data_IF_903724563427
#
_entry.id   IF_903724563427
#
_cell.length_a   1.000
_cell.length_b   1.000
_cell.length_c   1.000
_cell.angle_alpha   90.00
_cell.angle_beta   90.00
_cell.angle_gamma   90.00
#
_symmetry.space_group_name_H-M   'P 1'
#
loop_
_entity.id
_entity.type
_entity.pdbx_description
1 polymer ?
#
# COMPACT_ATOMS: atom_id res chain seq x y z
N UNK A 1 -19.28 7.98 9.10
CA UNK A 1 -19.99 7.10 8.47
C UNK A 1 -20.91 6.27 8.92
N UNK A 2 -22.28 5.91 8.90
CA UNK A 2 -22.68 4.93 10.07
C UNK A 2 -22.94 3.80 9.08
N UNK A 3 -23.19 2.48 9.21
CA UNK A 3 -23.76 1.22 8.25
C UNK A 3 -23.41 -0.09 8.95
N UNK A 4 -24.14 -0.96 9.24
CA UNK A 4 -24.83 -1.56 10.21
C UNK A 4 -23.63 -3.03 10.21
N UNK A 5 -23.37 -3.51 10.82
CA UNK A 5 -22.57 -5.24 10.95
C UNK A 5 -23.17 -6.30 9.68
N UNK A 6 -24.25 -6.34 9.26
CA UNK A 6 -24.84 -6.84 8.34
C UNK A 6 -24.20 -6.18 6.67
N UNK A 7 -24.41 -4.96 6.66
CA UNK A 7 -23.77 -4.08 5.77
C UNK A 7 -22.28 -4.25 5.27
N UNK A 8 -21.78 -4.71 6.33
CA UNK A 8 -19.81 -4.55 6.73
C UNK A 8 -19.88 -6.15 6.13
N UNK A 9 -20.40 -7.44 6.59
CA UNK A 9 -20.38 -8.66 6.28
C UNK A 9 -21.22 -9.22 4.78
N UNK A 10 -22.08 -8.55 4.43
CA UNK A 10 -22.48 -8.36 2.94
C UNK A 10 -21.19 -8.03 2.24
N UNK A 11 -20.83 -6.51 2.29
CA UNK A 11 -19.73 -6.25 1.67
C UNK A 11 -18.61 -7.09 1.39
N UNK A 12 -18.18 -8.02 2.67
CA UNK A 12 -16.81 -8.94 2.33
C UNK A 12 -16.70 -9.90 1.49
N UNK A 13 -18.61 -10.35 1.17
CA UNK A 13 -18.87 -11.66 0.21
C UNK A 13 -17.83 -10.97 -0.98
N UNK A 14 -18.26 -9.95 -1.53
CA UNK A 14 -18.08 -9.33 -2.99
C UNK A 14 -16.65 -9.65 -3.07
N UNK A 15 -15.44 -9.17 -2.15
CA UNK A 15 -14.27 -9.25 -2.14
C UNK A 15 -13.59 -10.54 -2.57
N UNK A 16 -13.49 -10.80 -3.80
CA UNK A 16 -12.73 -12.41 -4.22
C UNK A 16 -11.14 -12.80 -3.92
N UNK A 17 -10.62 -11.35 -3.98
CA UNK A 17 -8.84 -11.74 -3.30
C UNK A 17 -8.78 -9.80 -3.65
N UNK A 18 -7.51 -9.89 -2.40
CA UNK A 18 -6.86 -8.69 -1.79
C UNK A 18 -5.26 -8.86 -2.05
N UNK A 19 -4.50 -7.95 -2.14
CA UNK A 19 -3.21 -7.93 -1.57
C UNK A 19 -3.12 -6.13 -1.31
N UNK A 20 -2.25 -6.35 -0.09
CA UNK A 20 -1.49 -5.61 0.09
C UNK A 20 0.03 -5.29 0.08
N UNK A 21 0.40 -4.25 -0.58
CA UNK A 21 2.00 -4.42 -0.76
C UNK A 21 2.58 -3.09 -0.18
N UNK A 22 3.29 -3.97 1.20
CA UNK A 22 3.92 -3.08 2.10
C UNK A 22 5.38 -3.22 1.63
N UNK A 23 6.40 -2.38 2.41
CA UNK A 23 7.69 -2.10 2.28
C UNK A 23 8.08 -0.49 1.95
N UNK A 24 9.71 0.23 2.21
CA UNK A 24 9.83 1.46 2.26
C UNK A 24 10.08 1.93 1.22
N UNK A 25 10.31 3.11 0.78
CA UNK A 25 10.13 3.97 -0.22
C UNK A 25 11.10 3.49 -1.22
N UNK A 26 10.59 3.44 -2.56
CA UNK A 26 10.87 3.09 -3.82
C UNK A 26 11.80 1.11 -3.73
N UNK A 27 10.86 0.55 -3.23
CA UNK A 27 11.22 -0.75 -3.04
C UNK A 27 10.78 -1.74 -4.44
N UNK A 28 9.63 -0.91 -5.12
CA UNK A 28 9.06 -1.72 -6.37
C UNK A 28 7.69 -1.36 -6.30
N UNK A 29 6.73 -1.18 -4.68
CA UNK A 29 5.13 -1.91 -4.45
C UNK A 29 4.58 -0.53 -5.68
N UNK A 30 4.90 0.53 -6.34
CA UNK A 30 4.45 1.04 -7.52
C UNK A 30 4.15 -0.03 -9.09
N UNK A 31 5.53 -0.60 -9.37
CA UNK A 31 5.45 -1.17 -10.06
C UNK A 31 4.86 -2.37 -10.28
N UNK A 32 5.16 -2.67 -9.14
CA UNK A 32 3.38 -4.47 -8.48
C UNK A 32 1.86 -3.46 -8.76
N UNK A 33 1.69 -2.47 -8.25
CA UNK A 33 0.48 -1.95 -8.20
C UNK A 33 0.12 -1.88 -9.57
N UNK A 34 0.97 -1.27 -10.40
CA UNK A 34 0.58 -0.73 -12.33
C UNK A 34 0.48 -2.75 -12.99
N UNK A 35 1.28 -3.64 -12.62
CA UNK A 35 1.15 -4.67 -13.12
C UNK A 35 -0.23 -5.18 -12.57
N UNK A 36 -0.54 -5.58 -11.60
CA UNK A 36 -1.61 -6.06 -10.82
C UNK A 36 -2.74 -5.07 -11.62
N UNK A 37 -3.16 -3.85 -11.67
CA UNK A 37 -4.09 -3.51 -12.41
C UNK A 37 -3.88 -3.46 -14.08
N UNK A 38 -3.00 -3.76 -14.83
CA UNK A 38 -3.29 -3.66 -16.07
C UNK A 38 -3.69 -5.33 -16.17
N UNK A 39 -3.71 -6.58 -15.28
CA UNK A 39 -4.10 -7.54 -15.28
C UNK A 39 -5.44 -7.76 -14.61
N UNK A 40 -6.16 -6.86 -14.15
CA UNK A 40 -7.36 -6.69 -13.53
C UNK A 40 -7.65 -7.04 -12.36
N UNK A 41 -6.36 -6.67 -11.47
CA UNK A 41 -6.32 -6.56 -10.07
C UNK A 41 -6.35 -5.12 -9.88
N UNK A 42 -7.24 -4.36 -9.15
CA UNK A 42 -7.53 -3.00 -9.39
C UNK A 42 -6.59 -2.28 -8.19
N UNK A 43 -5.59 -1.63 -8.74
CA UNK A 43 -4.72 -0.43 -7.95
C UNK A 43 -5.52 0.48 -7.00
N UNK A 44 -5.18 0.50 -5.47
CA UNK A 44 -5.75 1.32 -4.82
C UNK A 44 -4.71 2.27 -3.71
N UNK A 45 -4.85 3.38 -3.40
CA UNK A 45 -3.93 3.26 -2.66
C UNK A 45 -4.65 3.77 -0.84
N UNK A 46 -3.93 3.14 -0.51
CA UNK A 46 -3.80 3.32 1.59
C UNK A 46 -4.02 4.78 1.53
N UNK A 47 -3.54 5.92 1.20
CA UNK A 47 -3.72 7.49 1.48
C UNK A 47 -5.02 7.83 0.94
N UNK A 48 -5.52 7.50 -0.43
CA UNK A 48 -6.43 7.87 -0.90
C UNK A 48 -7.73 7.83 0.33
N UNK A 49 -7.72 6.65 0.85
CA UNK A 49 -9.27 6.15 1.68
C UNK A 49 -8.95 7.39 3.07
N UNK A 50 -7.56 7.04 3.37
CA UNK A 50 -7.29 7.77 4.89
C UNK A 50 -7.51 9.28 4.23
N UNK A 51 -7.17 10.04 3.35
CA UNK A 51 -7.52 11.32 3.13
C UNK A 51 -9.30 11.76 3.14
N UNK A 52 -10.02 10.64 2.38
CA UNK A 52 -11.65 10.78 2.20
C UNK A 52 -12.05 10.56 3.72
N UNK A 53 -11.34 9.89 4.57
CA UNK A 53 -11.60 9.58 5.91
C UNK A 53 -11.54 10.61 6.52
N UNK A 54 -10.53 11.62 6.69
CA UNK A 54 -10.10 12.43 7.49
C UNK A 54 -11.03 13.78 6.62
N UNK A 55 -10.90 14.29 5.30
CA UNK A 55 -12.37 15.16 4.80
C UNK A 55 -13.20 14.92 5.32
N UNK A 56 -13.99 13.85 5.38
CA UNK A 56 -15.50 13.63 5.83
C UNK A 56 -15.21 13.88 7.68
N UNK A 57 -14.09 14.15 8.25
CA UNK A 57 -14.06 14.51 9.23
C UNK A 57 -13.79 15.73 9.99
N UNK A 58 -13.60 16.78 8.50
CA UNK A 58 -13.18 18.02 8.48
C UNK A 58 -11.86 18.39 8.86
N UNK A 59 -10.70 17.65 8.74
CA UNK A 59 -9.22 17.78 8.70
C UNK A 59 -9.25 18.51 7.75
N UNK A 60 -8.02 19.95 7.90
CA UNK A 60 -7.48 20.73 6.93
C UNK A 60 -6.09 20.24 6.98
N UNK A 61 -6.15 20.13 5.18
CA UNK A 61 -4.85 19.80 4.83
C UNK A 61 -4.58 20.37 3.36
N UNK A 62 -3.15 20.71 2.96
CA UNK A 62 -2.98 20.76 1.35
C UNK A 62 -2.50 20.35 1.10
N UNK A 63 -2.76 19.19 0.10
CA UNK A 63 -1.92 18.33 -0.57
C UNK A 63 -1.79 16.87 0.05
N UNK A 64 -0.86 17.03 1.18
CA UNK A 64 -0.61 15.42 1.85
C UNK A 64 -1.22 16.16 3.69
N UNK A 65 -1.72 14.85 3.83
CA UNK A 65 -2.06 15.08 5.44
C UNK A 65 -0.63 15.44 6.35
N UNK A 66 -0.66 15.75 7.40
CA UNK A 66 0.60 15.82 8.50
C UNK A 66 0.63 14.81 9.27
N UNK A 67 2.02 13.97 9.78
CA UNK A 67 1.72 13.49 10.62
C UNK A 67 0.85 13.49 12.09
N UNK A 68 0.40 14.36 12.36
CA UNK A 68 -0.11 14.78 12.92
C UNK A 68 -1.90 14.12 12.99
N UNK A 69 -2.00 14.64 11.49
CA UNK A 69 -3.47 14.29 10.78
C UNK A 69 -3.30 12.84 11.35
N UNK A 70 -2.49 12.22 10.57
CA UNK A 70 -2.65 10.64 10.75
C UNK A 70 -1.99 9.99 12.45
N UNK A 71 -1.75 10.88 13.30
CA UNK A 71 -1.88 10.00 14.14
C UNK A 71 -3.63 9.91 14.80
N UNK A 72 -3.84 11.59 14.87
CA UNK A 72 -5.21 11.99 15.13
C UNK A 72 -6.48 11.13 14.66
N UNK A 73 -5.95 10.67 13.01
CA UNK A 73 -7.17 9.51 12.57
C UNK A 73 -7.18 7.94 13.46
N UNK A 74 -6.18 7.72 13.65
CA UNK A 74 -6.05 6.57 14.60
C UNK A 74 -6.17 6.58 15.99
N UNK A 75 -5.92 7.61 16.60
CA UNK A 75 -6.08 7.81 18.06
C UNK A 75 -7.01 7.42 18.88
N UNK A 76 -8.45 7.43 18.29
CA UNK A 76 -10.03 7.05 19.24
C UNK A 76 -9.95 5.62 19.57
N UNK A 77 -9.79 5.33 17.92
CA UNK A 77 -10.41 3.72 17.67
C UNK A 77 -9.80 3.61 16.91
N UNK A 78 -8.89 2.84 17.22
CA UNK A 78 -8.17 2.16 15.99
C UNK A 78 -9.11 1.27 14.78
N UNK A 79 -9.72 0.17 16.14
CA UNK A 79 -10.63 -1.00 15.40
C UNK A 79 -11.19 -0.12 14.33
N UNK A 80 -12.23 0.48 14.78
CA UNK A 80 -13.18 1.54 13.84
C UNK A 80 -13.00 2.03 12.97
N UNK A 81 -10.99 2.01 12.82
CA UNK A 81 -10.98 3.27 11.53
C UNK A 81 -10.45 2.23 10.89
N UNK A 82 -10.49 1.07 11.09
CA UNK A 82 -9.86 -0.33 10.25
C UNK A 82 -11.43 -0.64 9.53
N UNK A 83 -12.47 -0.78 10.36
CA UNK A 83 -13.86 -1.09 10.27
C UNK A 83 -14.35 -0.40 8.79
N UNK A 84 -13.86 0.94 9.07
CA UNK A 84 -14.59 2.19 8.09
C UNK A 84 -13.49 2.13 6.92
N UNK A 85 -12.04 2.07 7.17
CA UNK A 85 -11.00 1.58 6.44
C UNK A 85 -11.65 0.76 5.17
N UNK A 86 -12.05 -0.72 5.22
CA UNK A 86 -12.69 -1.87 4.84
C UNK A 86 -13.54 -1.57 4.21
N UNK A 87 -14.77 -0.87 4.76
CA UNK A 87 -15.74 -0.84 3.92
C UNK A 87 -15.98 0.29 3.18
N UNK A 88 -15.26 1.32 3.38
CA UNK A 88 -15.06 1.82 2.04
C UNK A 88 -14.32 1.80 0.94
N UNK A 89 -13.42 0.89 1.13
CA UNK A 89 -12.33 0.28 0.57
C UNK A 89 -12.96 -0.86 -0.86
N UNK A 90 -13.75 -1.56 -0.05
CA UNK A 90 -15.02 -2.69 -1.02
C UNK A 90 -15.78 -1.29 -1.51
N UNK A 91 -16.60 -0.82 -1.15
CA UNK A 91 -17.77 0.29 -1.74
C UNK A 91 -16.93 0.56 -2.91
N UNK A 92 -16.03 1.38 -2.95
CA UNK A 92 -14.90 1.47 -4.07
C UNK A 92 -14.83 0.54 -5.28
N UNK A 93 -14.91 -0.57 -4.79
CA UNK A 93 -14.64 -2.41 -5.33
C UNK A 93 -16.46 -2.50 -6.10
N UNK A 94 -17.21 -2.59 -5.15
CA UNK A 94 -18.37 -2.70 -5.56
C UNK A 94 -19.17 -1.56 -6.58
N UNK A 95 -18.46 -0.07 -6.56
CA UNK A 95 -18.80 0.74 -7.69
C UNK A 95 -18.21 0.68 -8.73
N UNK A 96 -17.20 -0.10 -8.67
CA UNK A 96 -16.40 -0.66 -10.03
C UNK A 96 -16.95 -1.59 -10.87
N UNK A 97 -17.31 -2.56 -10.02
CA UNK A 97 -17.48 -3.90 -10.24
C UNK A 97 -16.37 -4.56 -10.01
N UNK A 98 -15.44 -4.31 -9.35
CA UNK A 98 -14.32 -4.67 -8.92
C UNK A 98 -14.25 -5.89 -8.13
N UNK A 99 -13.67 -7.12 -8.40
CA UNK A 99 -13.30 -8.42 -7.36
C UNK A 99 -11.96 -8.62 -6.75
N UNK A 100 -11.15 -8.08 -7.00
CA UNK A 100 -9.73 -7.88 -7.02
C UNK A 100 -9.32 -6.69 -6.87
N UNK A 101 -8.83 -6.45 -6.04
CA UNK A 101 -7.96 -5.50 -5.78
C UNK A 101 -6.25 -5.43 -5.05
N UNK A 102 -5.82 -4.55 -4.91
CA UNK A 102 -3.91 -4.17 -4.59
C UNK A 102 -4.08 -2.87 -3.52
N UNK A 103 -3.53 -3.37 -2.68
CA UNK A 103 -3.70 -1.58 -1.50
C UNK A 103 -2.14 -1.65 -1.42
N UNK A 104 -2.03 -0.19 -2.18
CA UNK A 104 -0.56 0.27 -2.01
C UNK A 104 -0.28 1.31 -1.14
N UNK A 105 1.24 0.39 -0.08
CA UNK A 105 1.95 1.26 0.89
C UNK A 105 1.08 1.06 2.11
N UNK A 106 1.11 -0.19 2.63
CA UNK A 106 0.85 -0.71 3.85
C UNK A 106 2.24 -0.13 4.30
N UNK A 107 1.79 0.74 5.35
CA UNK A 107 3.11 1.00 6.46
C UNK A 107 2.17 0.70 7.74
N UNK A 108 1.45 0.42 8.54
CA UNK A 108 0.69 -0.42 9.47
C UNK A 108 0.21 -1.46 9.44
N UNK A 109 1.57 -2.35 10.45
CA UNK A 109 1.22 -3.70 10.32
C UNK A 109 -0.72 -3.86 11.17
N UNK A 110 -0.90 -3.43 11.80
CA UNK A 110 -1.63 -3.67 12.33
C UNK A 110 -2.93 -3.54 11.32
N UNK A 111 -3.34 -2.83 10.50
CA UNK A 111 -4.17 -2.43 9.33
C UNK A 111 -3.68 -4.47 8.43
N UNK A 112 -2.67 -4.19 8.37
CA UNK A 112 -2.70 -5.58 7.47
C UNK A 112 -3.42 -6.93 8.36
N UNK A 113 -3.40 -7.22 9.30
CA UNK A 113 -3.33 -7.95 10.58
C UNK A 113 -4.90 -8.00 10.17
N UNK A 114 -5.59 -6.23 11.08
CA UNK A 114 -7.21 -6.58 10.72
C UNK A 114 -7.79 -6.97 9.19
N UNK A 115 -6.77 -6.34 8.10
CA UNK A 115 -7.24 -7.16 7.04
C UNK A 115 -7.60 -8.61 6.25
N UNK A 116 -6.76 -9.02 7.64
CA UNK A 116 -6.53 -10.81 7.11
C UNK A 116 -7.07 -11.55 7.85
N UNK A 117 -7.78 -11.10 9.23
CA UNK A 117 -8.92 -11.09 9.88
C UNK A 117 -10.31 -10.97 9.40
N UNK A 118 -10.68 -9.93 8.62
CA UNK A 118 -11.58 -10.02 8.38
C UNK A 118 -11.55 -10.63 6.70
N UNK A 119 -11.18 -10.69 5.92
CA UNK A 119 -11.11 -10.92 4.65
C UNK A 119 -10.47 -12.57 4.96
N UNK A 120 -10.06 -12.90 5.76
CA UNK A 120 -8.96 -14.43 5.65
C UNK A 120 -8.61 -14.82 4.20
N UNK A 121 -8.60 -15.93 3.78
CA UNK A 121 -7.71 -16.59 3.25
C UNK A 121 -7.83 -15.67 1.85
N UNK A 122 -8.97 -15.27 0.86
CA UNK A 122 -8.63 -14.27 0.13
C UNK A 122 -7.71 -12.93 0.80
N UNK A 123 -7.38 -12.72 1.05
CA UNK A 123 -6.40 -12.07 1.57
C UNK A 123 -4.41 -11.86 1.95
N UNK A 124 -3.81 -11.40 1.15
CA UNK A 124 -2.35 -11.83 1.19
C UNK A 124 -1.40 -10.23 1.48
N UNK A 125 -0.75 -10.56 2.22
CA UNK A 125 0.20 -9.64 2.81
C UNK A 125 1.62 -9.91 1.86
N UNK A 126 2.20 -8.91 1.11
CA UNK A 126 3.28 -9.04 0.33
C UNK A 126 4.00 -7.67 0.91
N UNK A 127 4.85 -8.23 1.43
CA UNK A 127 6.17 -7.20 1.59
C UNK A 127 7.26 -7.27 0.61
N UNK A 128 7.52 -6.20 0.10
CA UNK A 128 8.69 -5.78 -0.70
C UNK A 128 10.17 -5.29 -0.21
N UNK A 129 11.07 -5.80 -0.01
CA UNK A 129 12.40 -4.93 -0.11
C UNK A 129 13.52 -4.95 -0.99
N UNK A 130 13.85 -3.95 -0.68
CA UNK A 130 15.17 -3.52 -1.44
C UNK A 130 16.19 -2.91 -0.78
N UNK A 131 17.50 -2.77 -0.79
CA UNK A 131 18.44 -2.24 -0.27
C UNK A 131 18.59 -0.62 -0.91
N UNK A 132 19.12 0.40 0.50
CA UNK A 132 18.98 1.82 0.67
C UNK A 132 19.35 2.29 -0.69
N UNK A 133 20.31 1.65 -1.29
CA UNK A 133 21.21 2.19 -2.20
C UNK A 133 20.24 1.82 -4.27
N UNK A 134 19.86 0.44 -3.93
CA UNK A 134 18.79 0.53 -4.89
C UNK A 134 18.22 1.36 -5.48
N UNK A 135 17.31 1.58 -3.75
CA UNK A 135 16.18 2.30 -3.56
C UNK A 135 16.59 3.89 -3.97
N UNK A 136 18.02 4.22 -3.85
CA UNK A 136 18.18 5.76 -3.68
C UNK A 136 18.35 5.63 -5.57
N UNK A 137 19.30 4.86 -5.84
CA UNK A 137 19.59 4.76 -7.43
C UNK A 137 17.85 4.98 -7.96
N UNK A 138 17.39 4.56 -8.29
CA UNK A 138 15.63 4.36 -8.26
C UNK A 138 14.89 5.75 -8.39
N UNK A 139 15.21 6.08 -7.22
CA UNK A 139 14.59 7.50 -6.52
C UNK A 139 15.76 8.79 -7.98
N UNK A 140 17.16 8.65 -7.72
CA UNK A 140 17.97 9.50 -8.45
C UNK A 140 17.32 9.45 -10.01
N UNK A 141 17.50 8.04 -10.66
CA UNK A 141 16.66 8.18 -12.25
C UNK A 141 15.33 9.06 -12.08
N UNK A 142 14.55 8.52 -11.18
CA UNK A 142 12.98 9.22 -11.62
C UNK A 142 12.96 10.86 -11.35
N UNK A 143 13.91 11.82 -10.20
CA UNK A 143 14.16 13.00 -9.97
C UNK A 143 15.10 13.70 -10.78
N UNK A 144 16.23 13.02 -11.22
CA UNK A 144 17.27 14.00 -12.03
C UNK A 144 16.93 13.41 -13.46
N UNK A 145 16.83 12.11 -14.14
CA UNK A 145 16.81 11.85 -14.86
C UNK A 145 15.02 12.24 -15.88
N UNK A 146 14.23 11.52 -15.32
CA UNK A 146 13.20 11.80 -15.63
C UNK A 146 12.12 12.84 -15.32
N UNK A 147 12.83 13.60 -14.62
CA UNK A 147 11.61 15.10 -13.93
C UNK A 147 12.80 16.19 -14.06
N UNK A 148 13.79 15.78 -14.55
CA UNK A 148 14.78 17.27 -14.63
C UNK A 148 15.24 17.75 -13.56
N UNK A 149 15.37 17.11 -12.41
CA UNK A 149 15.87 17.99 -11.46
C UNK A 149 16.97 17.89 -10.50
N UNK A 150 17.89 19.08 -10.44
CA UNK A 150 19.03 18.99 -10.17
C UNK A 150 19.11 18.35 -9.17
N UNK A 151 19.86 17.17 -8.44
CA UNK A 151 20.33 16.51 -7.35
C UNK A 151 21.41 15.72 -7.23
N UNK A 152 21.98 16.06 -6.55
CA UNK A 152 23.32 15.22 -6.10
C UNK A 152 22.71 13.29 -5.78
N UNK A 153 23.48 12.40 -5.98
CA UNK A 153 22.91 11.12 -5.34
C UNK A 153 23.22 10.99 -4.17
N UNK A 154 23.94 11.66 -3.22
CA UNK A 154 24.07 12.12 -1.95
C UNK A 154 22.85 12.34 -1.07
N UNK A 155 22.27 13.32 -2.07
CA UNK A 155 20.71 14.41 -1.63
C UNK A 155 20.04 13.74 -1.53
N UNK A 156 20.05 12.24 -2.73
CA UNK A 156 18.61 11.47 -2.66
C UNK A 156 18.99 10.69 -1.93
N UNK A 157 20.09 10.07 -1.55
CA UNK A 157 20.03 8.88 -0.37
C UNK A 157 19.55 8.90 0.52
N UNK A 158 19.60 10.81 1.11
CA UNK A 158 19.54 11.53 2.44
C UNK A 158 18.22 11.77 2.21
N UNK A 159 17.45 11.63 1.30
CA UNK A 159 15.70 12.18 1.12
C UNK A 159 14.86 11.05 0.89
N UNK A 160 15.81 10.04 0.37
CA UNK A 160 15.41 8.59 0.29
C UNK A 160 14.86 7.87 2.00
N UNK A 161 16.34 8.34 2.73
CA UNK A 161 15.97 8.15 4.46
C UNK A 161 15.17 8.86 5.24
N UNK A 162 14.80 9.72 4.55
CA UNK A 162 13.95 10.76 5.33
C UNK A 162 12.48 10.47 5.12
N UNK A 163 12.40 9.91 3.71
CA UNK A 163 10.77 9.71 3.47
C UNK A 163 10.86 8.32 4.20
N UNK A 164 11.32 7.20 4.76
CA UNK A 164 11.54 6.12 5.21
C UNK A 164 11.28 6.24 6.77
N UNK A 165 11.53 7.75 7.16
CA UNK A 165 11.73 7.69 8.90
C UNK A 165 9.87 7.98 9.32
N UNK A 166 9.04 8.67 8.04
CA UNK A 166 7.67 8.62 8.72
C UNK A 166 7.51 7.17 8.46
N UNK A 167 7.69 6.31 7.66
CA UNK A 167 6.79 4.61 7.57
C UNK A 167 7.50 4.14 8.69
N UNK A 168 8.75 4.18 8.79
CA UNK A 168 9.66 3.19 9.91
C UNK A 168 8.90 3.60 10.99
N UNK A 169 8.30 4.61 12.04
CA UNK A 169 7.77 5.29 12.45
C UNK A 169 6.24 4.56 13.36
N UNK A 170 5.60 4.36 11.88
CA UNK A 170 4.33 3.78 11.69
C UNK A 170 4.37 2.35 11.55
N UNK A 171 5.43 1.79 11.59
CA UNK A 171 5.07 0.72 11.71
C UNK A 171 5.78 -0.34 10.33
N UNK A 172 6.06 0.46 9.62
CA UNK A 172 6.36 -0.54 8.27
C UNK A 172 7.36 -1.36 8.18
N UNK A 173 8.21 -1.34 9.22
CA UNK A 173 9.51 -2.86 9.26
C UNK A 173 8.27 -3.75 9.80
N UNK A 174 7.59 -3.74 10.79
CA UNK A 174 6.80 -4.66 11.30
C UNK A 174 5.51 -5.01 9.98
N UNK A 175 5.44 -4.70 9.02
CA UNK A 175 4.59 -5.24 8.13
C UNK A 175 5.02 -6.19 7.36
N UNK A 176 6.73 -6.50 7.30
CA UNK A 176 7.54 -8.10 7.03
C UNK A 176 7.04 -9.31 8.09
N UNK A 177 6.85 -8.69 9.32
CA UNK A 177 6.45 -9.92 10.36
C UNK A 177 5.08 -10.46 9.87
N UNK A 178 4.18 -10.05 9.41
CA UNK A 178 2.59 -10.59 8.77
C UNK A 178 2.90 -10.70 7.53
N UNK A 179 3.95 -10.52 6.58
CA UNK A 179 3.80 -10.92 5.45
C UNK A 179 3.69 -12.24 5.05
N UNK A 180 2.68 -12.80 4.04
CA UNK A 180 2.70 -14.02 3.81
C UNK A 180 3.49 -14.31 2.65
N UNK A 181 4.30 -13.29 2.03
CA UNK A 181 5.15 -12.91 0.96
C UNK A 181 6.22 -12.27 1.01
N UNK A 182 8.02 -12.39 1.16
CA UNK A 182 8.74 -11.37 1.08
C UNK A 182 9.02 -11.71 -0.15
N UNK A 183 9.80 -10.13 -0.71
CA UNK A 183 10.57 -10.32 -2.22
C UNK A 183 11.46 -9.52 -2.35
N UNK A 184 12.08 -10.15 -2.58
CA UNK A 184 13.60 -9.24 -2.76
C UNK A 184 13.98 -8.94 -4.07
N UNK A 185 13.80 -7.49 -4.25
CA UNK A 185 13.68 -6.68 -5.55
C UNK A 185 15.15 -5.86 -5.24
N UNK A 186 15.87 -6.33 -5.17
CA UNK A 186 17.03 -5.59 -4.91
C UNK A 186 18.32 -5.61 -6.34
N UNK A 187 17.78 -6.05 -7.69
CA UNK A 187 18.24 -5.88 -9.03
C UNK A 187 17.90 -4.07 -9.55
N UNK A 188 18.96 -3.56 -10.16
CA UNK A 188 18.34 -2.76 -11.00
C UNK A 188 18.06 -2.99 -12.31
N UNK A 189 17.23 -1.94 -12.86
CA UNK A 189 16.79 -2.52 -14.60
C UNK A 189 16.83 -3.56 -15.18
N UNK A 190 17.72 -4.25 -15.14
CA UNK A 190 17.74 -5.90 -15.98
C UNK A 190 16.82 -6.73 -15.19
N UNK A 191 16.67 -6.75 -14.09
CA UNK A 191 15.43 -7.72 -14.01
C UNK A 191 13.88 -7.46 -13.22
N UNK A 192 13.51 -6.43 -14.19
CA UNK A 192 11.96 -5.62 -14.15
C UNK A 192 11.29 -7.14 -14.59
N UNK A 193 12.01 -7.70 -15.70
CA UNK A 193 10.86 -8.89 -16.21
C UNK A 193 10.84 -9.96 -15.12
N UNK A 194 11.97 -10.28 -14.46
CA UNK A 194 11.83 -11.26 -13.48
C UNK A 194 11.04 -10.78 -12.66
N UNK A 195 11.27 -9.65 -11.49
CA UNK A 195 10.20 -9.07 -10.64
C UNK A 195 8.77 -9.08 -11.11
N UNK A 196 8.40 -8.99 -12.74
CA UNK A 196 7.06 -8.96 -12.91
C UNK A 196 6.73 -10.37 -12.97
N UNK A 197 6.81 -11.20 -13.89
CA UNK A 197 7.30 -12.85 -13.64
C UNK A 197 7.13 -13.15 -12.36
N UNK A 198 7.43 -12.34 -10.84
CA UNK A 198 7.08 -13.60 -9.46
C UNK A 198 5.94 -12.29 -9.19
N UNK A 199 4.89 -11.45 -9.64
CA UNK A 199 3.46 -10.81 -9.72
C UNK A 199 2.70 -11.53 -10.03
N UNK A 200 3.01 -12.11 -11.09
CA UNK A 200 2.66 -12.92 -12.39
C UNK A 200 1.84 -14.26 -11.18
N UNK A 201 3.02 -14.93 -10.94
CA UNK A 201 2.93 -15.91 -10.23
C UNK A 201 2.04 -15.53 -9.09
N UNK A 202 2.29 -14.87 -8.26
CA UNK A 202 1.27 -14.41 -6.97
C UNK A 202 0.31 -13.79 -7.50
N UNK A 203 -0.44 -13.09 -8.73
CA UNK A 203 -1.90 -12.69 -9.28
C UNK A 203 -2.52 -14.51 -9.49
N UNK A 204 -1.65 -15.28 -9.70
CA UNK A 204 -2.71 -16.47 -10.23
C UNK A 204 -3.00 -17.72 -9.08
N UNK A 205 -2.31 -17.28 -7.96
CA UNK A 205 -3.03 -17.75 -6.79
C UNK A 205 -4.32 -17.25 -6.15
N UNK A 206 -4.44 -16.38 -6.25
CA UNK A 206 -5.36 -15.62 -5.47
C UNK A 206 -6.94 -15.61 -6.50
N UNK A 207 -6.59 -15.69 -7.96
CA UNK A 207 -7.53 -15.82 -9.07
C UNK A 207 -8.02 -17.09 -9.38
N UNK A 208 -7.65 -18.15 -8.59
CA UNK A 208 -7.94 -19.62 -8.24
C UNK A 208 -9.27 -19.37 -7.27
#
# INVERSE_FOLDING_TARGET
MEFTEQDFENRKIFVKGMFSLGGLSECGKSAAGIYFDSIGIKRMKIIAIEKEMMTERNYQFTGHPSEQDFTNLYAKDTEKVFKEFLYRLIGKMQEENIHYASIESLYRSELGVYLKKELGPKMMNIYIEAPLEVRAQREYQKQTIDNGKDFTFDEIVERTKNKDQFKIKHGALKVKDIADIIINNDSFVENEKQYLNIMAGIASIVKK
#
